data_IF_008526802903
#
_entry.id   IF_008526802903
#
_cell.length_a   1.000
_cell.length_b   1.000
_cell.length_c   1.000
_cell.angle_alpha   90.00
_cell.angle_beta   90.00
_cell.angle_gamma   90.00
#
_symmetry.space_group_name_H-M   'P 1'
#
loop_
_entity.id
_entity.type
_entity.pdbx_description
1 polymer ?
#
# COMPACT_ATOMS: atom_id res chain seq x y z
N UNK A 1 20.17 -13.96 -6.88
CA UNK A 1 19.75 -12.55 -6.62
C UNK A 1 18.62 -12.13 -7.52
N UNK A 2 18.05 -10.76 -6.82
CA UNK A 2 16.63 -10.36 -7.31
C UNK A 2 17.21 -9.11 -8.06
N UNK A 3 15.98 -9.55 -8.56
CA UNK A 3 15.62 -8.28 -9.95
C UNK A 3 14.67 -7.10 -9.58
N UNK A 4 14.66 -6.41 -10.66
CA UNK A 4 14.14 -5.29 -10.13
C UNK A 4 12.67 -5.37 -10.68
N UNK A 5 11.77 -4.32 -10.07
CA UNK A 5 10.30 -4.20 -10.39
C UNK A 5 10.39 -3.79 -11.99
N UNK A 6 9.84 -4.63 -12.82
CA UNK A 6 9.67 -4.02 -14.22
C UNK A 6 8.01 -4.18 -15.07
N UNK A 7 7.20 -5.05 -14.10
CA UNK A 7 6.14 -5.07 -15.13
C UNK A 7 5.02 -5.24 -14.10
N UNK A 8 3.90 -5.16 -14.19
CA UNK A 8 2.60 -5.53 -13.89
C UNK A 8 2.38 -6.42 -12.66
N UNK A 9 2.93 -7.54 -13.23
CA UNK A 9 2.82 -8.79 -12.67
C UNK A 9 4.06 -8.74 -11.25
N UNK A 10 4.87 -8.23 -11.44
CA UNK A 10 5.53 -7.89 -10.54
C UNK A 10 4.97 -6.96 -9.33
N UNK A 11 4.41 -5.90 -9.80
CA UNK A 11 3.70 -5.01 -9.00
C UNK A 11 2.41 -5.71 -7.85
N UNK A 12 1.61 -6.71 -8.99
CA UNK A 12 0.69 -7.92 -8.41
C UNK A 12 1.32 -9.03 -7.22
N UNK A 13 2.73 -8.89 -7.69
CA UNK A 13 3.70 -9.74 -6.68
C UNK A 13 3.36 -9.32 -4.98
N UNK A 14 3.97 -8.60 -5.40
CA UNK A 14 4.42 -7.20 -4.66
C UNK A 14 2.77 -7.13 -3.44
N UNK A 15 2.08 -6.59 -4.14
CA UNK A 15 1.13 -6.36 -3.81
C UNK A 15 0.44 -7.81 -3.00
N UNK A 16 0.76 -8.78 -3.46
CA UNK A 16 -0.40 -10.08 -2.91
C UNK A 16 0.45 -10.47 -1.09
N UNK A 17 2.09 -10.09 -1.68
CA UNK A 17 3.02 -10.22 -0.51
C UNK A 17 2.75 -9.61 0.66
N UNK A 18 2.63 -7.90 0.46
CA UNK A 18 2.56 -7.17 1.42
C UNK A 18 0.99 -7.53 1.89
N UNK A 19 -0.02 -7.85 1.60
CA UNK A 19 -1.16 -7.77 2.14
C UNK A 19 -1.38 -9.05 2.87
N UNK A 20 -0.88 -10.00 2.90
CA UNK A 20 -0.26 -11.28 3.09
C UNK A 20 0.25 -11.33 5.38
N UNK A 21 1.36 -10.04 4.38
CA UNK A 21 1.85 -9.37 6.07
C UNK A 21 0.60 -9.22 6.98
N UNK A 22 0.04 -7.73 6.27
CA UNK A 22 -1.04 -7.49 6.63
C UNK A 22 -1.98 -7.64 7.19
N UNK A 23 -2.25 -8.68 6.58
CA UNK A 23 -3.61 -9.31 7.50
C UNK A 23 -2.89 -10.31 8.11
N UNK A 24 -2.12 -10.94 8.34
CA UNK A 24 -1.38 -11.89 9.57
C UNK A 24 -1.04 -10.90 10.66
N UNK A 25 -1.31 -9.70 10.71
CA UNK A 25 -0.66 -8.77 11.87
C UNK A 25 -2.18 -8.30 12.64
N UNK A 26 -2.50 -8.71 13.66
CA UNK A 26 -3.25 -8.31 14.87
C UNK A 26 -3.37 -6.90 15.01
N UNK A 27 -2.18 -6.00 15.19
CA UNK A 27 -2.23 -5.24 15.30
C UNK A 27 -2.95 -4.13 14.57
N UNK A 28 -3.08 -4.51 12.90
CA UNK A 28 -3.75 -3.73 11.63
C UNK A 28 -4.47 -4.16 10.72
N UNK A 29 -4.48 -5.67 11.72
CA UNK A 29 -4.96 -6.11 9.97
C UNK A 29 -6.82 -6.18 10.35
N UNK A 30 -7.44 -6.16 11.18
CA UNK A 30 -8.78 -5.52 11.92
C UNK A 30 -9.28 -4.45 11.13
N UNK A 31 -8.35 -3.41 10.53
CA UNK A 31 -8.80 -2.57 9.77
C UNK A 31 -9.37 -3.04 8.54
N UNK A 32 -8.53 -3.64 7.88
CA UNK A 32 -8.83 -4.16 6.33
C UNK A 32 -10.12 -5.07 6.77
N UNK A 33 -10.59 -6.13 7.72
CA UNK A 33 -11.12 -7.38 7.76
C UNK A 33 -12.30 -7.16 8.61
N UNK A 34 -12.31 -5.78 10.02
CA UNK A 34 -13.63 -6.13 10.84
C UNK A 34 -14.47 -4.57 10.25
N UNK A 35 -13.17 -3.84 10.10
CA UNK A 35 -13.85 -2.43 9.71
C UNK A 35 -14.03 -2.51 8.66
N UNK A 36 -13.71 -2.24 7.42
CA UNK A 36 -13.98 -2.37 6.07
C UNK A 36 -14.54 -3.46 5.26
N UNK A 37 -13.62 -4.59 5.72
CA UNK A 37 -14.81 -5.75 5.06
C UNK A 37 -13.96 -6.06 3.76
N UNK A 38 -12.70 -5.55 3.23
CA UNK A 38 -11.95 -5.65 2.02
C UNK A 38 -12.31 -6.93 1.62
N UNK A 39 -12.63 -6.51 0.49
CA UNK A 39 -12.52 -7.96 -0.53
C UNK A 39 -11.22 -7.97 -1.18
N UNK A 40 -10.10 -8.51 -0.89
CA UNK A 40 -8.59 -8.49 -1.25
C UNK A 40 -8.79 -8.74 -2.76
N UNK A 41 -9.30 -9.73 -3.31
CA UNK A 41 -9.29 -9.75 -4.70
C UNK A 41 -9.95 -8.64 -5.60
N UNK A 42 -11.05 -7.73 -5.26
CA UNK A 42 -11.67 -7.20 -6.05
C UNK A 42 -10.67 -5.30 -5.94
N UNK A 43 -9.80 -5.41 -4.81
CA UNK A 43 -8.80 -4.54 -3.86
C UNK A 43 -7.59 -4.44 -4.84
N UNK A 44 -7.03 -6.03 -4.91
CA UNK A 44 -5.68 -5.85 -5.62
C UNK A 44 -5.62 -5.06 -7.17
N UNK A 45 -6.18 -5.17 -7.80
CA UNK A 45 -6.18 -4.76 -9.47
C UNK A 45 -6.22 -2.95 -9.02
N UNK A 46 -7.20 -2.37 -8.67
CA UNK A 46 -6.72 -1.22 -8.10
C UNK A 46 -5.89 -0.62 -7.36
N UNK A 47 -4.95 -1.65 -6.76
CA UNK A 47 -3.46 -1.24 -5.98
C UNK A 47 -2.51 -1.26 -6.92
N UNK A 48 -2.72 -2.55 -7.84
CA UNK A 48 -1.88 -2.22 -9.09
C UNK A 48 -1.99 -1.45 -10.29
N UNK A 49 -3.25 -1.08 -10.03
CA UNK A 49 -2.66 0.56 -11.35
C UNK A 49 -2.33 1.30 -10.68
N UNK A 50 -2.94 2.05 -9.24
CA UNK A 50 -2.19 2.88 -8.72
C UNK A 50 -1.07 2.75 -8.36
N UNK A 51 -0.38 1.60 -8.49
CA UNK A 51 1.63 1.62 -8.64
C UNK A 51 1.94 1.70 -9.85
N UNK A 52 1.43 1.45 -10.57
CA UNK A 52 1.84 1.11 -11.99
C UNK A 52 1.85 2.25 -12.56
N UNK A 53 0.99 3.52 -12.22
CA UNK A 53 0.90 4.75 -12.82
C UNK A 53 2.17 5.30 -11.43
N UNK A 54 2.35 5.29 -10.54
CA UNK A 54 3.53 5.59 -9.83
C UNK A 54 4.58 5.40 -10.33
N UNK A 55 4.71 4.06 -10.52
CA UNK A 55 5.90 3.58 -10.75
C UNK A 55 6.55 3.21 -12.17
N UNK A 56 5.58 3.72 -13.28
CA UNK A 56 5.98 3.53 -14.78
C UNK A 56 5.19 4.70 -15.27
N UNK A 57 4.14 5.69 -14.52
CA UNK A 57 3.40 6.75 -14.95
C UNK A 57 2.43 6.45 -16.15
N UNK A 58 2.13 5.29 -15.77
CA UNK A 58 0.91 4.80 -16.36
C UNK A 58 -0.25 5.35 -16.30
N UNK A 59 -1.64 5.34 -17.34
CA UNK A 59 -2.48 6.27 -17.25
C UNK A 59 -3.87 5.36 -16.58
N UNK A 60 -3.54 3.92 -15.97
CA UNK A 60 -4.39 2.86 -15.92
C UNK A 60 -5.45 2.86 -14.66
N UNK A 61 -4.66 4.12 -13.80
CA UNK A 61 -5.06 4.22 -12.42
C UNK A 61 -6.34 5.27 -12.46
N UNK A 62 -7.75 4.81 -12.26
CA UNK A 62 -9.00 5.81 -12.38
C UNK A 62 -9.32 5.77 -10.82
N UNK A 63 -8.96 5.37 -9.85
CA UNK A 63 -9.90 5.11 -8.72
C UNK A 63 -8.70 6.33 -7.70
N UNK A 64 -9.19 6.90 -6.91
CA UNK A 64 -8.27 7.77 -5.46
C UNK A 64 -7.98 6.81 -4.24
N UNK A 65 -7.02 5.85 -4.72
CA UNK A 65 -6.78 4.95 -3.39
C UNK A 65 -6.66 6.16 -2.02
N UNK A 66 -6.18 7.43 -2.12
CA UNK A 66 -6.36 8.18 -0.74
C UNK A 66 -7.48 8.26 -0.43
N UNK A 67 -8.68 8.38 -1.31
CA UNK A 67 -10.27 8.75 -0.60
C UNK A 67 -10.76 7.06 -0.24
N UNK A 68 -9.96 5.90 -0.10
CA UNK A 68 -10.44 4.71 0.24
C UNK A 68 -9.76 4.45 1.45
N UNK A 69 -8.33 5.02 1.53
CA UNK A 69 -8.00 5.36 2.94
C UNK A 69 -8.77 6.57 3.50
N UNK A 70 -9.11 7.72 3.36
CA UNK A 70 -9.55 8.30 3.92
C UNK A 70 -10.87 7.76 4.78
N UNK A 71 -11.70 6.91 4.02
CA UNK A 71 -12.84 6.78 3.99
C UNK A 71 -12.56 5.85 5.22
N UNK A 72 -11.81 4.97 5.20
CA UNK A 72 -11.23 3.83 6.57
C UNK A 72 -11.04 4.46 7.95
N UNK A 73 -10.28 5.67 7.41
CA UNK A 73 -9.89 6.48 8.77
C UNK A 73 -11.36 7.01 9.61
N UNK A 74 -12.24 7.36 8.79
CA UNK A 74 -13.49 7.90 9.43
C UNK A 74 -14.35 6.59 10.31
N UNK A 75 -13.94 5.61 9.97
CA UNK A 75 -14.43 4.04 10.42
C UNK A 75 -14.01 3.72 11.75
N UNK A 76 -12.79 3.94 11.37
CA UNK A 76 -11.63 3.35 12.55
C UNK A 76 -10.24 4.26 11.96
N UNK A 77 -10.32 5.18 12.75
CA UNK A 77 -8.86 6.34 12.58
C UNK A 77 -7.40 5.27 12.52
N UNK A 78 -7.14 5.49 11.26
CA UNK A 78 -5.23 5.05 11.65
C UNK A 78 -5.12 5.80 12.13
N UNK A 79 -3.72 4.85 13.33
CA UNK A 79 -2.89 6.01 14.22
C UNK A 79 -1.32 6.31 13.36
N UNK A 80 -0.65 7.19 14.28
CA UNK A 80 0.87 7.01 13.18
C UNK A 80 1.65 5.61 13.49
N UNK A 81 1.06 4.94 14.69
CA UNK A 81 1.83 3.34 14.59
C UNK A 81 1.24 2.60 13.58
N UNK A 82 0.09 2.40 12.89
CA UNK A 82 -0.31 1.85 11.93
C UNK A 82 0.08 2.07 10.20
N UNK A 83 0.98 3.35 10.50
CA UNK A 83 1.23 3.98 9.03
C UNK A 83 3.20 3.26 9.32
N UNK A 84 3.55 3.36 10.20
CA UNK A 84 4.64 2.67 10.66
C UNK A 84 4.76 1.12 10.45
N UNK A 85 3.53 1.09 10.39
CA UNK A 85 3.38 -0.77 10.66
C UNK A 85 3.52 -0.82 9.01
N UNK A 86 2.67 -0.18 8.47
CA UNK A 86 2.08 -0.63 7.22
C UNK A 86 3.64 -0.12 6.47
N UNK A 87 4.51 0.88 6.57
CA UNK A 87 5.43 0.98 5.99
C UNK A 87 6.76 0.23 6.06
N UNK A 88 6.37 -0.38 7.66
CA UNK A 88 7.85 -1.33 7.35
C UNK A 88 8.01 -2.38 6.58
N UNK A 89 6.55 -3.41 6.37
CA UNK A 89 5.63 -4.10 6.01
C UNK A 89 6.16 -3.93 4.65
N UNK A 90 6.05 -2.97 3.83
CA UNK A 90 5.74 -2.51 2.40
C UNK A 90 7.28 -3.21 1.97
N UNK A 91 8.31 -2.31 3.01
CA UNK A 91 9.30 -2.32 2.84
C UNK A 91 10.43 -3.36 2.83
N UNK A 92 9.42 -4.32 3.52
CA UNK A 92 10.00 -5.66 3.76
C UNK A 92 10.30 -6.47 2.59
N UNK A 93 8.54 -6.06 2.32
CA UNK A 93 8.41 -7.08 1.10
C UNK A 93 9.10 -6.37 -0.21
N UNK A 94 9.35 -5.54 -0.50
CA UNK A 94 10.08 -5.23 -1.41
C UNK A 94 11.40 -5.89 -1.28
N UNK A 95 12.08 -5.52 -0.21
CA UNK A 95 13.76 -6.16 -0.12
C UNK A 95 13.25 -8.07 -0.28
N UNK A 96 12.28 -8.19 0.11
CA UNK A 96 12.69 -9.60 -0.23
C UNK A 96 12.54 -10.23 -1.23
N UNK A 97 11.70 -9.32 -2.11
CA UNK A 97 11.07 -9.93 -3.94
C UNK A 97 12.17 -9.25 -4.48
N UNK A 98 12.66 -7.85 -4.56
CA UNK A 98 13.12 -7.07 -5.53
C UNK A 98 14.51 -6.76 -5.40
N UNK A 99 15.13 -6.36 -6.15
CA UNK A 99 16.29 -5.08 -5.83
C UNK A 99 16.20 -4.49 -7.24
N UNK A 100 16.84 -3.10 -6.84
CA UNK A 100 17.18 -2.53 -8.11
C UNK A 100 16.25 -0.65 -7.96
N UNK A 101 16.68 0.51 -8.82
CA UNK A 101 16.36 2.06 -9.35
C UNK A 101 14.57 1.46 -8.80
N UNK A 102 14.05 0.86 -9.61
CA UNK A 102 12.63 0.67 -9.13
C UNK A 102 11.63 0.47 -7.71
N UNK A 103 12.57 -0.67 -7.30
CA UNK A 103 12.25 -1.01 -6.04
C UNK A 103 12.66 -0.20 -5.16
N UNK A 104 13.81 1.19 -5.23
CA UNK A 104 14.08 1.93 -4.12
C UNK A 104 13.14 2.82 -4.52
N UNK A 105 12.66 2.97 -5.68
CA UNK A 105 11.82 4.62 -6.16
C UNK A 105 10.12 3.75 -5.29
N UNK A 106 9.80 2.75 -5.36
CA UNK A 106 8.74 1.79 -4.63
C UNK A 106 8.87 2.21 -3.32
N UNK A 107 9.95 2.22 -2.69
CA UNK A 107 10.20 2.70 -1.03
C UNK A 107 9.99 3.59 -0.75
N UNK A 108 10.26 4.76 -1.92
CA UNK A 108 10.71 5.98 -1.29
C UNK A 108 9.10 6.69 -1.42
N UNK A 109 8.76 6.17 -2.57
CA UNK A 109 7.05 6.69 -2.89
C UNK A 109 6.27 5.94 -1.91
N UNK A 110 6.27 4.95 -1.05
CA UNK A 110 5.20 4.61 -0.35
C UNK A 110 5.25 5.02 0.81
N UNK A 111 6.77 6.04 1.21
CA UNK A 111 7.22 6.75 2.64
C UNK A 111 6.28 8.02 2.17
N UNK A 112 6.58 8.77 0.93
CA UNK A 112 6.24 9.95 0.79
C UNK A 112 4.32 9.82 0.84
N UNK A 113 3.96 8.61 0.80
CA UNK A 113 2.15 8.79 0.78
C UNK A 113 1.87 8.30 1.69
N UNK A 114 2.32 7.55 3.02
CA UNK A 114 2.59 7.46 4.32
C UNK A 114 2.29 8.57 5.16
N UNK A 115 3.67 9.49 4.95
CA UNK A 115 3.26 11.18 5.22
C UNK A 115 2.40 11.83 4.86
N UNK A 116 1.66 11.83 3.62
CA UNK A 116 0.80 12.53 3.09
C UNK A 116 -0.66 12.11 4.01
N UNK A 117 -0.90 10.64 3.60
CA UNK A 117 -1.95 10.33 4.34
C UNK A 117 -2.11 10.39 5.56
N UNK A 118 -1.17 10.55 6.71
CA UNK A 118 -1.03 11.30 8.23
C UNK A 118 -1.50 12.33 8.07
N UNK A 119 -1.00 13.38 7.09
CA UNK A 119 -1.21 14.61 6.82
C UNK A 119 -2.61 15.14 7.08
N UNK A 120 -2.88 14.48 6.15
CA UNK A 120 -4.55 14.59 5.82
C UNK A 120 -5.58 13.92 6.39
N UNK A 121 -5.24 13.05 7.12
CA UNK A 121 -5.92 12.00 8.12
C UNK A 121 -6.50 12.64 9.83
N UNK A 122 -4.86 13.76 9.58
CA UNK A 122 -4.98 14.39 10.97
C UNK A 122 -5.79 15.70 10.88
N UNK A 123 -6.28 16.39 9.47
CA UNK A 123 -7.15 17.34 9.18
C UNK A 123 -8.33 17.20 8.76
N UNK A 124 -8.90 15.96 9.25
CA UNK A 124 -10.35 15.16 9.29
C UNK A 124 -10.96 15.22 10.20
N UNK A 125 -10.66 15.24 11.62
CA UNK A 125 -11.11 15.44 12.79
C UNK A 125 -12.37 15.72 13.02
#
# INVERSE_FOLDING_TARGET
MKKDIDNRQDILLLMKSFYQKLLSDPSISYIFTDVAKIDLEAHLPILVDFWDMVLFQSDTYQKNALQLHMHLHRQSPFKAEHFTTWLHYFNQTVDENFEGDIALLAKQRAKSIATIMQIKMAQTK
#
